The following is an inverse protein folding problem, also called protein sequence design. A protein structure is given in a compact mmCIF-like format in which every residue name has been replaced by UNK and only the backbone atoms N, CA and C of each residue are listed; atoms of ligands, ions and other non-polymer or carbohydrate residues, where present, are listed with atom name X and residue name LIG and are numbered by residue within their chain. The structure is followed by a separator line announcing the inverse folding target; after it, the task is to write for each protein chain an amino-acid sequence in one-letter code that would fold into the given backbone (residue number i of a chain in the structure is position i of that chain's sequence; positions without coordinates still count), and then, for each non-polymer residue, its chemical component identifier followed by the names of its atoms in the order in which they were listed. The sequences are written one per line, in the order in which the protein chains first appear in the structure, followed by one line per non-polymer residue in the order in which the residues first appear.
data_IF_068280855653
#
_entry.id   IF_068280855653
#
_cell.length_a   1.000
_cell.length_b   1.000
_cell.length_c   1.000
_cell.angle_alpha   90.00
_cell.angle_beta   90.00
_cell.angle_gamma   90.00
#
_symmetry.space_group_name_H-M   'P 1'
#
loop_
_entity.id
_entity.type
_entity.pdbx_description
1 polymer ?
#
# COMPACT_ATOMS: atom_id res chain seq x y z
N UNK A 1 7.59 -12.97 -45.53
CA UNK A 1 8.18 -13.44 -43.76
C UNK A 1 7.22 -12.87 -42.76
N UNK A 2 6.60 -12.87 -41.99
CA UNK A 2 5.60 -12.53 -41.01
C UNK A 2 6.84 -12.53 -40.02
N UNK A 3 7.36 -11.02 -39.43
CA UNK A 3 7.94 -10.76 -38.34
C UNK A 3 6.57 -10.90 -37.15
N UNK A 4 6.33 -12.36 -36.32
CA UNK A 4 5.81 -12.72 -35.64
C UNK A 4 6.42 -11.31 -34.34
N UNK A 5 5.64 -10.12 -34.04
CA UNK A 5 5.67 -9.26 -32.84
C UNK A 5 4.97 -10.50 -31.46
N UNK A 6 5.34 -11.36 -31.19
CA UNK A 6 5.09 -11.71 -29.97
C UNK A 6 4.71 -10.62 -28.86
N UNK A 7 3.48 -10.77 -28.13
CA UNK A 7 2.87 -10.25 -27.23
C UNK A 7 3.85 -9.86 -26.28
N UNK A 8 4.11 -8.58 -25.71
CA UNK A 8 5.00 -8.09 -25.14
C UNK A 8 4.66 -9.24 -23.50
N UNK A 9 5.79 -10.41 -23.49
CA UNK A 9 5.79 -11.02 -22.02
C UNK A 9 5.74 -10.15 -21.18
N UNK A 10 4.56 -10.20 -20.27
CA UNK A 10 4.61 -9.36 -19.00
C UNK A 10 5.94 -9.54 -18.18
N UNK A 11 6.84 -8.72 -18.27
CA UNK A 11 7.88 -9.04 -17.32
C UNK A 11 7.36 -8.78 -15.97
N UNK A 12 7.13 -9.65 -15.11
CA UNK A 12 6.83 -9.69 -14.16
C UNK A 12 7.92 -8.32 -13.49
N UNK A 13 7.31 -7.33 -12.88
CA UNK A 13 7.81 -6.17 -11.88
C UNK A 13 8.36 -6.52 -10.74
N UNK A 14 9.83 -6.18 -11.03
CA UNK A 14 10.51 -6.75 -9.60
C UNK A 14 9.81 -5.82 -8.43
N UNK A 15 9.09 -4.69 -8.60
CA UNK A 15 8.06 -4.19 -7.89
C UNK A 15 7.01 -4.26 -7.86
N UNK A 16 6.37 -4.09 -6.25
CA UNK A 16 4.71 -4.62 -6.34
C UNK A 16 4.14 -3.45 -5.40
N UNK A 17 3.44 -3.20 -5.70
CA UNK A 17 2.60 -1.95 -4.71
C UNK A 17 0.97 -2.76 -4.78
N UNK A 18 1.19 -3.01 -3.01
CA UNK A 18 0.00 -3.80 -2.68
C UNK A 18 -1.07 -2.58 -1.75
N UNK A 19 -2.58 -2.66 -2.43
CA UNK A 19 -3.25 -1.91 -1.33
C UNK A 19 -4.28 -2.65 -0.31
N UNK A 20 -3.40 -2.40 0.92
CA UNK A 20 -4.99 -2.84 1.63
C UNK A 20 -6.08 -2.07 2.55
N UNK A 21 -7.00 -3.15 2.16
CA UNK A 21 -8.45 -2.14 2.75
C UNK A 21 -8.99 -1.16 1.80
N UNK A 22 -9.96 -0.93 2.37
CA UNK A 22 -10.61 0.74 1.32
C UNK A 22 -9.41 1.32 1.00
N UNK A 23 -8.87 2.14 2.08
CA UNK A 23 -7.98 3.06 2.01
C UNK A 23 -6.88 2.44 0.86
N UNK A 24 -6.22 1.97 1.28
CA UNK A 24 -4.89 1.16 0.14
C UNK A 24 -5.40 0.78 -1.31
N UNK A 25 -6.94 0.18 -1.20
CA UNK A 25 -6.93 -0.25 -2.48
C UNK A 25 -7.30 0.77 -3.50
N UNK A 26 -7.99 1.84 -3.14
CA UNK A 26 -8.43 3.37 -3.20
C UNK A 26 -7.04 4.03 -3.72
N UNK A 27 -6.05 3.91 -3.48
CA UNK A 27 -4.58 4.47 -3.81
C UNK A 27 -4.14 3.83 -5.44
N UNK A 28 -4.08 2.45 -4.70
CA UNK A 28 -4.00 1.79 -5.75
C UNK A 28 -4.63 1.86 -7.01
N UNK A 29 -6.32 2.03 -6.59
CA UNK A 29 -6.83 1.76 -8.07
C UNK A 29 -6.32 3.72 -8.86
N UNK A 30 -6.41 4.04 -8.25
CA UNK A 30 -5.65 5.65 -8.85
C UNK A 30 -4.42 5.39 -9.56
N UNK A 31 -3.23 4.80 -8.65
CA UNK A 31 -1.88 4.71 -9.37
C UNK A 31 -2.37 3.66 -10.52
N UNK A 32 -2.95 2.56 -11.10
CA UNK A 32 -3.21 1.47 -11.79
C UNK A 32 -3.85 2.88 -13.06
N UNK A 33 -5.01 3.43 -12.50
CA UNK A 33 -5.64 4.23 -13.58
C UNK A 33 -4.68 5.38 -14.24
N UNK A 34 -3.22 5.86 -13.43
CA UNK A 34 -2.49 6.54 -14.25
C UNK A 34 -1.52 6.11 -15.13
N UNK A 35 -1.48 5.03 -15.20
CA UNK A 35 -0.85 3.86 -15.89
C UNK A 35 0.66 4.12 -15.82
N UNK A 36 1.06 3.85 -14.33
CA UNK A 36 2.80 3.76 -14.19
C UNK A 36 2.88 2.64 -14.77
N UNK A 37 4.25 2.60 -15.10
CA UNK A 37 5.10 1.80 -15.56
C UNK A 37 5.91 0.94 -14.85
N UNK A 38 6.26 -0.11 -14.75
CA UNK A 38 7.08 -0.45 -14.12
C UNK A 38 7.48 -1.48 -12.80
N UNK A 39 5.47 -1.61 -12.46
CA UNK A 39 5.60 -1.82 -11.30
C UNK A 39 4.41 -3.03 -11.34
N UNK A 40 3.77 -3.94 -10.54
CA UNK A 40 2.72 -4.64 -10.12
C UNK A 40 2.02 -4.05 -9.43
N UNK A 41 0.54 -4.82 -9.50
CA UNK A 41 -0.32 -3.85 -8.28
C UNK A 41 -1.06 -4.91 -8.09
N UNK A 42 -1.37 -4.93 -6.69
CA UNK A 42 -2.41 -5.82 -6.11
C UNK A 42 -3.42 -5.18 -5.63
N UNK A 43 -4.70 -5.38 -4.93
CA UNK A 43 -5.81 -5.19 -4.08
C UNK A 43 -6.02 -6.23 -3.12
N UNK A 44 -5.84 -5.92 -1.78
CA UNK A 44 -6.02 -7.14 -0.96
C UNK A 44 -7.51 -6.39 0.54
N UNK A 45 -7.82 -7.19 0.12
CA UNK A 45 -9.26 -6.72 1.11
C UNK A 45 -10.13 -8.04 1.48
N UNK A 46 -11.03 -7.93 2.44
CA UNK A 46 -11.82 -8.79 3.51
C UNK A 46 -13.29 -8.53 3.03
N UNK A 47 -13.26 -7.84 2.08
CA UNK A 47 -14.15 -7.52 1.54
C UNK A 47 -14.51 -7.38 -0.36
N UNK A 48 -15.28 -9.09 -0.28
CA UNK A 48 -15.32 -9.49 -1.55
C UNK A 48 -15.90 -8.55 -2.80
N UNK A 49 -17.04 -7.53 -2.70
CA UNK A 49 -17.64 -6.72 -3.56
C UNK A 49 -16.53 -5.66 -4.13
N UNK A 50 -15.93 -5.09 -2.64
CA UNK A 50 -14.70 -3.69 -3.52
C UNK A 50 -13.57 -4.19 -4.14
N UNK A 51 -13.62 -5.54 -4.07
CA UNK A 51 -12.53 -6.31 -4.49
C UNK A 51 -12.93 -6.78 -6.41
N UNK A 52 -14.15 -6.87 -6.76
CA UNK A 52 -15.04 -7.04 -7.81
C UNK A 52 -14.90 -5.39 -8.47
N UNK A 53 -14.99 -4.34 -7.84
CA UNK A 53 -15.40 -3.18 -8.26
C UNK A 53 -14.03 -2.35 -8.77
N UNK A 54 -13.26 -3.06 -7.80
CA UNK A 54 -11.17 -2.51 -8.73
C UNK A 54 -11.00 -2.83 -9.89
N UNK A 55 -10.52 -1.72 -10.25
CA UNK A 55 -9.92 -1.73 -11.97
C UNK A 55 -8.46 -2.90 -11.96
N UNK A 56 -7.93 -3.19 -10.77
CA UNK A 56 -6.63 -3.39 -10.68
C UNK A 56 -6.62 -5.11 -10.76
N UNK A 57 -6.31 -5.97 -11.86
CA UNK A 57 -6.53 -7.27 -12.13
C UNK A 57 -5.65 -8.12 -11.08
N UNK A 58 -4.97 -7.89 -10.50
CA UNK A 58 -4.51 -8.68 -9.24
C UNK A 58 -5.40 -8.39 -8.27
N UNK A 59 -6.31 -9.43 -7.56
CA UNK A 59 -6.84 -9.20 -6.08
C UNK A 59 -6.89 -9.89 -5.26
N UNK A 60 -6.57 -10.18 -4.24
CA UNK A 60 -6.43 -11.17 -3.31
C UNK A 60 -7.59 -10.79 -2.08
N UNK A 61 -8.75 -11.63 -2.23
CA UNK A 61 -9.67 -11.76 -0.74
C UNK A 61 -8.89 -11.91 0.49
N UNK A 62 -8.75 -11.42 1.40
CA UNK A 62 -8.43 -12.04 3.00
C UNK A 62 -9.84 -12.57 3.42
N UNK A 63 -9.64 -13.62 3.65
CA UNK A 63 -10.42 -14.68 4.66
C UNK A 63 -11.58 -15.49 3.92
N UNK A 64 -12.09 -16.02 4.56
CA UNK A 64 -13.27 -16.65 3.62
C UNK A 64 -14.70 -16.50 3.57
N UNK A 65 -14.96 -15.30 4.52
CA UNK A 65 -16.16 -14.85 4.94
C UNK A 65 -16.60 -13.72 3.70
N UNK A 66 -15.60 -12.61 2.86
CA UNK A 66 -15.77 -11.71 1.93
C UNK A 66 -17.11 -10.37 2.08
N UNK A 67 -17.19 -10.72 4.13
CA UNK A 67 -18.23 -10.05 4.61
C UNK A 67 -17.75 -7.97 4.85
N UNK A 68 -16.11 -8.27 4.83
CA UNK A 68 -15.46 -6.91 5.70
C UNK A 68 -15.34 -7.24 6.78
N UNK A 69 -14.17 -6.28 7.09
CA UNK A 69 -14.12 -6.67 9.10
C UNK A 69 -14.80 -5.74 9.56
N UNK A 70 -15.20 -4.64 8.98
CA UNK A 70 -16.48 -4.00 10.23
C UNK A 70 -15.64 -3.05 10.85
N UNK A 71 -14.64 -2.28 10.69
CA UNK A 71 -13.91 -1.57 11.49
C UNK A 71 -12.94 -2.00 12.88
N UNK A 72 -12.92 -3.54 13.42
CA UNK A 72 -12.28 -4.32 13.68
C UNK A 72 -11.20 -4.90 13.40
N UNK A 73 -9.99 -4.15 13.65
CA UNK A 73 -8.39 -4.70 13.35
C UNK A 73 -7.99 -6.05 13.38
N UNK A 74 -8.90 -6.61 14.73
CA UNK A 74 -8.41 -8.20 14.70
C UNK A 74 -9.38 -8.96 13.94
N UNK A 75 -10.80 -8.78 13.29
CA UNK A 75 -11.22 -9.31 12.12
C UNK A 75 -10.19 -9.36 11.23
N UNK A 76 -9.36 -8.14 10.79
CA UNK A 76 -8.67 -8.08 9.31
C UNK A 76 -7.67 -8.80 9.95
N UNK A 77 -7.09 -8.75 10.49
CA UNK A 77 -5.81 -9.64 11.28
C UNK A 77 -6.11 -11.44 11.15
N UNK A 78 -7.50 -11.77 11.64
CA UNK A 78 -7.42 -13.02 11.42
C UNK A 78 -8.01 -13.25 10.18
N UNK A 79 -8.12 -12.43 8.95
CA UNK A 79 -8.09 -12.97 7.85
C UNK A 79 -6.76 -13.28 6.91
N UNK A 80 -6.22 -12.26 7.00
CA UNK A 80 -4.94 -12.07 7.11
C UNK A 80 -4.34 -13.59 7.38
N UNK A 81 -4.46 -13.62 8.60
CA UNK A 81 -3.40 -15.07 8.88
C UNK A 81 -4.27 -16.33 8.27
N UNK A 82 -5.59 -16.39 8.17
CA UNK A 82 -6.14 -17.21 7.00
C UNK A 82 -5.78 -17.59 5.88
N UNK A 83 -5.47 -16.65 5.19
CA UNK A 83 -4.68 -16.30 3.88
C UNK A 83 -3.19 -16.36 3.42
N UNK A 84 -2.41 -16.87 4.60
CA UNK A 84 -0.95 -16.61 4.68
C UNK A 84 -0.71 -17.76 3.36
N UNK A 85 -0.85 -19.00 3.04
CA UNK A 85 -0.49 -18.90 2.03
C UNK A 85 -0.82 -18.61 0.61
N UNK A 86 -2.04 -17.88 0.59
CA UNK A 86 -2.41 -17.26 -0.92
C UNK A 86 -1.43 -15.47 -0.65
N UNK A 87 -0.92 -14.93 0.06
CA UNK A 87 -0.18 -13.95 0.37
C UNK A 87 1.16 -14.31 0.09
N UNK A 88 1.99 -15.91 0.42
CA UNK A 88 2.96 -15.58 -0.20
C UNK A 88 3.21 -16.39 -1.21
N UNK A 89 1.83 -17.00 -1.92
CA UNK A 89 1.91 -17.02 -3.48
C UNK A 89 1.91 -15.67 -4.05
N UNK A 90 1.37 -15.07 -4.07
CA UNK A 90 1.04 -13.57 -4.47
C UNK A 90 2.46 -13.05 -4.30
N UNK A 91 2.95 -13.22 -3.25
CA UNK A 91 4.77 -12.58 -3.24
C UNK A 91 5.51 -13.46 -4.16
N UNK A 92 5.48 -14.48 -4.06
CA UNK A 92 6.47 -15.53 -4.93
C UNK A 92 6.62 -15.05 -6.45
N UNK A 93 6.37 -14.10 -7.21
CA UNK A 93 6.49 -14.12 -8.71
C UNK A 93 7.56 -13.30 -8.74
N UNK A 94 8.87 -13.16 -7.94
CA UNK A 94 9.93 -12.45 -8.66
C UNK A 94 10.04 -11.19 -7.75
N UNK A 95 9.04 -11.05 -6.83
CA UNK A 95 8.69 -9.64 -6.12
C UNK A 95 10.05 -9.55 -5.41
N UNK A 96 10.79 -8.11 -5.62
CA UNK A 96 12.30 -7.88 -4.59
C UNK A 96 11.89 -6.54 -3.34
N UNK A 97 11.11 -6.07 -4.43
CA UNK A 97 10.61 -4.89 -3.14
C UNK A 97 8.93 -4.78 -2.83
N UNK A 98 8.74 -4.68 -2.58
CA UNK A 98 7.00 -3.93 -2.41
C UNK A 98 7.00 -2.64 -1.40
N UNK A 99 5.76 -2.14 -1.78
CA UNK A 99 4.80 -1.02 -1.12
C UNK A 99 3.68 -1.24 -0.96
N UNK A 100 3.74 -1.69 0.86
CA UNK A 100 2.47 -1.37 1.51
C UNK A 100 1.90 -0.66 1.92
N UNK A 101 0.31 -0.24 1.38
CA UNK A 101 -0.59 0.66 1.19
C UNK A 101 -1.71 0.60 1.92
N UNK A 102 -1.82 1.40 3.21
CA UNK A 102 -3.28 0.36 3.88
C UNK A 102 -3.89 2.91 4.51
N UNK A 103 -4.87 2.68 4.70
CA UNK A 103 -5.61 3.70 5.78
C UNK A 103 -5.49 3.16 6.90
N UNK A 104 -4.74 3.09 8.34
CA UNK A 104 -5.23 3.06 9.63
C UNK A 104 -5.93 3.55 10.24
N UNK A 105 -6.83 2.98 10.86
CA UNK A 105 -8.06 3.21 12.02
C UNK A 105 -9.13 2.20 11.36
N UNK A 106 -9.46 1.89 10.28
CA UNK A 106 -10.52 0.53 9.84
C UNK A 106 -9.98 -0.76 10.42
N UNK A 107 -10.79 -1.59 9.76
CA UNK A 107 -10.75 -2.96 10.56
C UNK A 107 -9.50 -3.72 9.38
N UNK A 108 -9.66 -3.65 7.94
CA UNK A 108 -8.91 -4.62 7.26
C UNK A 108 -7.59 -3.97 6.90
N UNK A 109 -7.69 -2.80 6.83
CA UNK A 109 -5.82 -2.16 6.44
C UNK A 109 -5.07 -2.12 7.68
N UNK A 110 -5.56 -1.80 8.98
CA UNK A 110 -5.45 -1.59 10.20
C UNK A 110 -4.23 -2.91 10.71
N UNK A 111 -5.39 -4.28 10.36
CA UNK A 111 -5.09 -5.65 10.76
C UNK A 111 -4.32 -6.38 10.13
N UNK A 112 -4.58 -6.51 8.92
CA UNK A 112 -3.98 -7.09 7.76
C UNK A 112 -2.88 -6.78 6.94
N UNK A 113 -2.66 -5.33 6.97
CA UNK A 113 -1.12 -5.01 6.23
C UNK A 113 -0.11 -5.23 7.11
N UNK A 114 0.12 -5.13 8.82
CA UNK A 114 1.08 -5.68 9.45
C UNK A 114 1.50 -7.48 8.73
N UNK A 115 0.31 -7.77 8.77
CA UNK A 115 0.78 -9.40 8.95
C UNK A 115 1.40 -9.76 7.05
N UNK A 116 0.82 -8.87 5.93
CA UNK A 116 1.14 -8.98 5.04
C UNK A 116 2.69 -8.54 4.81
N UNK A 117 3.20 -7.24 5.52
CA UNK A 117 4.47 -7.04 5.90
C UNK A 117 5.08 -8.20 6.64
N UNK A 118 5.07 -8.45 6.97
CA UNK A 118 5.35 -10.05 7.96
C UNK A 118 5.87 -10.82 7.11
N UNK A 119 5.27 -10.69 6.28
CA UNK A 119 5.14 -12.13 5.42
C UNK A 119 6.08 -11.87 4.19
N UNK A 120 5.89 -10.65 3.68
CA UNK A 120 6.68 -10.51 3.20
C UNK A 120 8.57 -10.11 3.56
N UNK A 121 8.54 -9.25 4.45
CA UNK A 121 9.71 -9.18 5.04
C UNK A 121 10.52 -10.46 5.46
N UNK A 122 9.91 -11.73 6.00
CA UNK A 122 10.23 -13.29 6.19
C UNK A 122 10.50 -14.01 4.57
N UNK A 123 10.03 -13.51 3.95
CA UNK A 123 10.93 -13.96 2.62
C UNK A 123 11.53 -12.96 1.88
N UNK A 124 12.30 -11.88 2.70
CA UNK A 124 13.30 -11.62 2.07
C UNK A 124 13.30 -10.28 1.31
N UNK A 125 11.59 -10.04 0.89
CA UNK A 125 11.85 -8.71 0.05
C UNK A 125 11.87 -7.41 0.83
N UNK A 126 12.43 -6.42 0.07
CA UNK A 126 12.33 -5.59 0.63
C UNK A 126 10.78 -4.92 0.97
N UNK A 127 10.29 -4.41 2.04
CA UNK A 127 9.07 -3.69 2.81
C UNK A 127 9.38 -2.51 2.79
N UNK A 128 8.07 -1.57 2.64
CA UNK A 128 8.26 -0.33 2.90
C UNK A 128 6.43 0.21 2.97
N UNK A 129 6.30 0.28 4.41
CA UNK A 129 4.91 0.84 4.87
C UNK A 129 4.84 2.27 4.57
N UNK A 130 3.12 2.57 3.53
CA UNK A 130 2.71 3.57 3.57
C UNK A 130 1.33 3.88 4.19
N UNK A 131 1.42 4.71 4.90
CA UNK A 131 0.19 4.15 5.77
C UNK A 131 -0.38 6.17 6.27
N UNK A 132 -2.08 5.90 6.26
CA UNK A 132 -2.24 7.18 6.71
C UNK A 132 -2.86 7.09 8.43
N UNK A 133 -3.15 8.33 8.51
CA UNK A 133 -3.44 8.30 10.75
C UNK A 133 -5.07 8.96 10.08
N UNK A 134 -6.14 8.56 10.26
CA UNK A 134 -7.87 9.50 10.00
C UNK A 134 -7.43 11.03 10.20
N UNK A 135 -8.48 11.58 10.03
CA UNK A 135 -8.87 12.84 10.43
C UNK A 135 -9.78 12.84 11.92
N UNK A 136 -9.41 14.00 12.69
CA UNK A 136 -9.61 13.86 14.29
C UNK A 136 -11.19 14.18 13.88
N UNK A 137 -12.33 14.22 13.00
CA UNK A 137 -13.63 14.14 12.79
C UNK A 137 -13.60 13.02 12.87
N UNK A 138 -13.02 11.63 12.58
CA UNK A 138 -13.25 10.30 12.21
C UNK A 138 -13.49 9.90 13.59
N UNK A 139 -12.94 10.50 15.00
CA UNK A 139 -13.15 10.27 16.48
C UNK A 139 -12.01 9.07 16.90
N UNK A 140 -11.82 9.64 17.82
CA UNK A 140 -10.27 9.15 18.70
C UNK A 140 -10.18 7.74 18.71
N UNK A 141 -11.43 6.92 18.80
CA UNK A 141 -11.36 5.32 18.64
C UNK A 141 -10.68 5.16 17.08
N UNK A 142 -11.08 5.31 16.67
CA UNK A 142 -10.42 5.53 14.86
C UNK A 142 -8.69 5.61 15.09
N UNK A 143 -8.33 6.99 15.69
CA UNK A 143 -7.22 7.05 15.59
C UNK A 143 -5.99 6.81 16.59
N UNK A 144 -7.40 5.89 17.93
CA UNK A 144 -5.98 5.13 18.38
C UNK A 144 -5.62 3.64 17.60
N UNK A 145 -7.10 3.30 17.28
CA UNK A 145 -6.51 1.77 16.38
C UNK A 145 -5.78 2.16 15.14
N UNK A 146 -5.17 3.29 14.62
CA UNK A 146 -4.60 3.77 14.04
C UNK A 146 -3.22 3.49 14.33
N UNK A 147 -3.08 4.47 15.61
CA UNK A 147 -1.52 4.36 16.10
C UNK A 147 -1.12 3.24 16.44
N UNK A 148 -2.13 2.34 17.18
CA UNK A 148 -1.78 0.61 17.10
C UNK A 148 -1.28 -0.28 16.05
N UNK A 149 -2.21 -0.03 14.86
CA UNK A 149 -1.66 -0.16 13.69
C UNK A 149 -0.16 0.02 12.72
N UNK A 150 -0.13 1.77 13.42
CA UNK A 150 1.22 2.17 12.86
C UNK A 150 2.25 1.43 13.74
N UNK A 151 2.14 1.23 15.11
CA UNK A 151 3.26 0.40 15.94
C UNK A 151 3.35 -0.92 14.97
N UNK A 152 2.35 -1.69 15.23
CA UNK A 152 2.11 -3.09 14.78
C UNK A 152 3.16 -2.94 13.57
N UNK A 153 2.53 -2.25 12.39
CA UNK A 153 3.25 -2.26 11.21
C UNK A 153 4.73 -1.99 11.01
N UNK A 154 5.61 -0.96 11.78
CA UNK A 154 6.65 -0.45 12.00
C UNK A 154 7.36 -1.73 12.32
N UNK A 155 7.21 -2.48 13.26
CA UNK A 155 7.75 -3.88 13.34
C UNK A 155 8.16 -4.43 12.25
N UNK A 156 7.91 -4.47 11.27
CA UNK A 156 7.35 -5.36 10.33
C UNK A 156 7.72 -5.06 8.89
N UNK A 157 8.02 -3.72 8.73
CA UNK A 157 8.99 -2.74 7.43
C UNK A 157 9.92 -2.38 7.82
N UNK A 158 10.95 -2.41 6.23
CA UNK A 158 12.23 -2.04 6.59
C UNK A 158 12.22 -0.38 6.01
N UNK A 159 10.89 0.31 6.24
CA UNK A 159 11.15 1.78 6.26
C UNK A 159 9.41 1.82 6.28
N UNK A 160 9.12 3.02 6.90
CA UNK A 160 7.45 2.78 7.02
C UNK A 160 7.28 4.91 7.20
N UNK A 161 6.64 5.07 5.78
CA UNK A 161 6.13 6.94 6.20
C UNK A 161 4.79 6.76 6.41
N UNK A 162 4.62 7.26 7.33
CA UNK A 162 3.15 7.95 8.33
C UNK A 162 2.44 9.23 7.44
N UNK A 163 1.53 9.16 7.08
CA UNK A 163 0.80 10.22 6.47
C UNK A 163 -0.13 10.69 7.46
N UNK A 164 -0.14 11.56 8.04
CA UNK A 164 -1.35 12.47 9.00
C UNK A 164 -2.81 13.19 8.26
N UNK A 165 -3.71 13.10 8.41
CA UNK A 165 -4.69 13.39 6.96
C UNK A 165 -5.06 14.91 7.39
N UNK A 166 -4.96 14.83 8.73
CA UNK A 166 -5.29 16.34 9.63
C UNK A 166 -4.28 17.19 8.84
N UNK A 167 -3.11 17.25 8.69
CA UNK A 167 -1.99 17.86 8.06
C UNK A 167 -2.44 18.57 7.09
N UNK A 168 -3.26 17.79 5.67
CA UNK A 168 -4.17 17.76 4.80
C UNK A 168 -4.60 19.35 5.00
N UNK A 169 -5.83 18.86 5.83
CA UNK A 169 -6.56 20.63 6.08
C UNK A 169 -5.73 21.42 5.93
N UNK A 170 -4.38 21.43 6.54
CA UNK A 170 -3.84 22.87 6.81
C UNK A 170 -3.07 23.34 5.07
N UNK A 171 -3.00 22.14 4.52
CA UNK A 171 -2.05 23.13 3.15
C UNK A 171 -3.38 23.53 2.50
N UNK A 172 -4.74 22.82 2.46
CA UNK A 172 -6.21 22.77 1.73
C UNK A 172 -6.87 23.25 2.20
N UNK A 173 -7.06 24.75 2.61
CA UNK A 173 -8.09 25.24 3.56
C UNK A 173 -9.74 25.15 3.30
N UNK A 174 -9.62 24.95 2.00
CA UNK A 174 -11.56 24.69 1.84
C UNK A 174 -11.86 23.40 1.13
N UNK A 175 -11.07 22.39 1.64
CA UNK A 175 -11.62 21.03 1.73
C UNK A 175 -13.16 20.27 2.58
N UNK A 176 -13.78 19.92 1.44
CA UNK A 176 -15.05 19.57 1.73
C UNK A 176 -14.58 17.79 2.51
N UNK A 177 -15.61 17.57 3.59
CA UNK A 177 -15.05 16.20 3.64
C UNK A 177 -14.88 15.29 2.59
N UNK A 178 -15.66 15.14 1.78
CA UNK A 178 -15.91 14.21 0.51
C UNK A 178 -14.36 14.48 0.07
N UNK A 179 -13.93 15.40 -0.46
CA UNK A 179 -12.50 16.16 -1.40
C UNK A 179 -11.78 15.47 0.20
N UNK A 180 -11.78 15.91 1.16
CA UNK A 180 -10.40 15.34 2.30
C UNK A 180 -10.24 13.83 2.08
N UNK A 181 -11.08 12.96 1.67
CA UNK A 181 -10.72 11.84 1.67
C UNK A 181 -9.81 11.28 0.42
N UNK A 182 -10.75 12.04 -0.86
CA UNK A 182 -10.09 12.02 -2.17
C UNK A 182 -8.61 12.09 -1.82
N UNK A 183 -8.40 14.00 -0.94
CA UNK A 183 -6.98 13.60 -1.03
C UNK A 183 -5.91 12.98 -0.82
N UNK A 184 -6.14 12.35 0.79
CA UNK A 184 -5.79 11.46 1.48
C UNK A 184 -5.23 9.92 0.59
N UNK A 185 -6.18 9.72 -0.20
CA UNK A 185 -5.78 9.28 -1.20
C UNK A 185 -4.87 9.08 -2.25
N UNK A 186 -5.03 10.60 -2.68
CA UNK A 186 -4.07 10.95 -3.76
C UNK A 186 -2.99 11.28 -3.08
N UNK A 187 -2.71 11.55 -1.78
CA UNK A 187 -1.55 11.73 -1.36
C UNK A 187 -0.68 10.22 -0.66
N UNK A 188 -1.33 9.46 -0.63
CA UNK A 188 -1.10 8.46 -0.17
C UNK A 188 -0.21 8.09 -1.97
N UNK A 189 -1.12 7.65 -3.01
CA UNK A 189 -0.65 7.27 -4.60
C UNK A 189 0.54 8.29 -4.48
N UNK A 190 0.59 9.49 -4.77
CA UNK A 190 1.25 9.99 -5.02
C UNK A 190 2.95 9.80 -4.06
N UNK A 191 2.83 9.36 -2.76
CA UNK A 191 4.29 9.03 -1.92
C UNK A 191 4.53 7.79 -2.50
N UNK A 192 3.75 7.28 -2.82
CA UNK A 192 4.14 5.57 -3.78
C UNK A 192 4.58 5.50 -4.55
N UNK A 193 4.03 6.64 -5.95
CA UNK A 193 4.54 6.58 -7.08
C UNK A 193 5.95 7.14 -7.12
N UNK A 194 6.23 8.20 -6.11
CA UNK A 194 7.11 9.15 -6.06
C UNK A 194 8.51 8.34 -5.90
N UNK A 195 8.63 7.21 -4.81
CA UNK A 195 9.38 6.22 -4.57
C UNK A 195 9.53 5.12 -5.62
N UNK A 196 8.62 4.74 -6.38
CA UNK A 196 8.69 3.75 -7.20
C UNK A 196 9.62 4.51 -8.69
N UNK A 197 9.45 5.60 -8.73
CA UNK A 197 9.93 6.11 -9.70
C UNK A 197 10.95 6.39 -9.86
N UNK A 198 11.33 6.77 -8.87
CA UNK A 198 12.75 6.98 -8.42
C UNK A 198 13.50 5.56 -8.64
N UNK A 199 13.23 4.32 -8.51
CA UNK A 199 13.70 3.14 -8.60
C UNK A 199 13.73 2.63 -10.10
N UNK A 200 12.63 3.00 -10.52
CA UNK A 200 11.84 2.67 -12.43
C UNK A 200 12.78 3.20 -13.30
N UNK A 201 12.95 4.56 -13.48
CA UNK A 201 13.11 5.90 -14.69
C UNK A 201 14.64 5.43 -14.51
N UNK A 202 15.11 5.04 -15.86
CA UNK A 202 15.97 5.53 -15.88
C UNK A 202 16.48 6.90 -16.02
N UNK A 203 17.18 7.39 -14.57
CA UNK A 203 17.29 8.83 -15.42
C UNK A 203 18.79 8.91 -15.29
N UNK A 204 19.48 9.98 -15.66
CA UNK A 204 20.96 10.05 -15.69
C UNK A 204 22.08 9.66 -14.11
N UNK A 205 21.21 9.42 -13.37
CA UNK A 205 22.19 8.27 -12.37
C UNK A 205 21.08 7.20 -12.26
N UNK A 206 21.66 5.71 -12.75
CA UNK A 206 21.55 4.75 -12.59
C UNK A 206 21.80 3.81 -11.05
N UNK A 207 20.29 4.44 -10.22
CA UNK A 207 20.08 4.21 -8.97
C UNK A 207 19.97 2.15 -8.89
N UNK A 208 21.22 1.68 -8.70
CA UNK A 208 20.92 0.21 -8.23
C UNK A 208 19.85 -0.10 -7.46
N UNK A 209 19.28 -0.87 -7.54
CA UNK A 209 18.11 -2.00 -6.58
C UNK A 209 19.17 -1.97 -5.77
N UNK A 210 20.18 -2.49 -5.61
CA UNK A 210 21.01 -2.72 -4.11
C UNK A 210 21.52 -1.62 -3.16
N UNK A 211 21.58 -0.32 -4.01
CA UNK A 211 21.74 0.96 -2.93
C UNK A 211 20.86 1.73 -2.59
N UNK A 212 19.29 1.17 -2.97
CA UNK A 212 18.07 1.59 -2.59
C UNK A 212 17.78 0.62 -1.63
N UNK A 213 18.17 -0.37 -1.56
CA UNK A 213 18.01 -2.00 -0.64
C UNK A 213 18.85 -0.87 0.85
N UNK A 214 20.13 -1.18 0.22
CA UNK A 214 21.16 -0.42 1.46
C UNK A 214 20.57 1.33 2.34
N UNK A 215 20.01 1.46 1.60
CA UNK A 215 19.46 2.71 2.69
C UNK A 215 18.46 2.39 3.54
N UNK A 216 17.16 2.17 2.74
CA UNK A 216 15.81 1.75 2.98
C UNK A 216 16.02 0.80 3.90
N UNK A 217 16.77 -0.57 3.87
CA UNK A 217 16.56 -1.59 4.86
C UNK A 217 17.41 -0.82 6.23
N UNK A 218 16.00 -1.48 7.15
CA UNK A 218 16.00 -0.98 8.85
C UNK A 218 16.18 0.50 8.89
N UNK A 219 15.80 1.41 7.53
CA UNK A 219 15.63 2.68 8.01
C UNK A 219 14.45 3.34 8.79
N UNK A 220 14.08 2.65 9.28
CA UNK A 220 13.02 2.59 10.57
C UNK A 220 11.80 4.19 10.28
N UNK A 221 10.98 4.74 11.01
CA UNK A 221 10.34 5.42 10.46
C UNK A 221 10.28 7.25 10.39
N UNK A 222 10.02 7.27 9.37
CA UNK A 222 9.64 8.82 8.40
C UNK A 222 8.44 9.48 8.91
N UNK A 223 7.53 10.44 8.76
CA UNK A 223 7.21 11.21 8.80
C UNK A 223 7.03 12.23 7.74
N UNK A 224 5.92 12.38 6.77
CA UNK A 224 5.99 13.27 5.35
C UNK A 224 4.78 13.98 5.56
N UNK A 225 5.31 14.97 5.20
CA UNK A 225 4.47 16.43 4.98
C UNK A 225 4.25 17.20 3.73
N UNK A 226 3.43 17.04 2.49
CA UNK A 226 3.32 17.70 1.38
C UNK A 226 3.65 19.30 1.37
N UNK A 227 4.84 19.98 1.27
CA UNK A 227 4.80 21.39 1.07
C UNK A 227 4.83 21.75 -0.49
N UNK A 228 4.36 22.28 -0.67
CA UNK A 228 4.29 23.59 -1.97
C UNK A 228 5.08 24.88 -2.06
N UNK A 229 5.98 24.51 -2.87
CA UNK A 229 6.99 26.03 -3.19
C UNK A 229 6.76 26.59 -4.21
#
# INVERSE_FOLDING_TARGET
DHLDFGEPEHKNSIIKVIGVGGGGGNAVNNMYKQGIHDVSFVVCNTDAQVLRDSPVPERLQLGSEGLGAGNKPEKGRLAAEESLDDIKAMLSDGTKMDFITAGMGGGTGTGAAPVIARVSKEMGILTVGIVTIPFKWEGNKKIDQALDGVDEMSKHVDALLVINNDRLRKVYTDLSVINAFAKADDTLSIAAKSISEIITVRGLINLDFNDVRTVLKDGGVAIMSTGFG
#
